data_IF_108785427493
#
_entry.id   IF_108785427493
#
_cell.length_a   1.000
_cell.length_b   1.000
_cell.length_c   1.000
_cell.angle_alpha   90.00
_cell.angle_beta   90.00
_cell.angle_gamma   90.00
#
_symmetry.space_group_name_H-M   'P 1'
#
loop_
_entity.id
_entity.type
_entity.pdbx_description
1 polymer ?
#
# COMPACT_ATOMS: atom_id res chain seq x y z
N UNK A 1 -27.43 3.83 -29.93
CA UNK A 1 -26.68 3.94 -28.31
C UNK A 1 -25.72 3.18 -28.89
N UNK A 2 -24.13 3.58 -28.75
CA UNK A 2 -23.29 2.85 -29.08
C UNK A 2 -22.97 1.94 -27.61
N UNK A 3 -22.96 0.66 -27.94
CA UNK A 3 -22.79 -0.74 -26.52
C UNK A 3 -22.24 -0.28 -25.51
N UNK A 4 -21.03 0.61 -25.47
CA UNK A 4 -20.46 1.05 -24.54
C UNK A 4 -21.28 1.79 -23.72
N UNK A 5 -21.73 3.68 -24.47
CA UNK A 5 -22.68 3.87 -23.55
C UNK A 5 -24.01 3.46 -23.01
N UNK A 6 -24.38 2.16 -23.50
CA UNK A 6 -25.44 1.27 -22.80
C UNK A 6 -25.09 1.04 -21.34
N UNK A 7 -23.91 -0.16 -21.68
CA UNK A 7 -23.25 -0.29 -20.08
C UNK A 7 -22.71 0.59 -19.04
N UNK A 8 -22.04 1.62 -19.55
CA UNK A 8 -21.83 2.49 -18.49
C UNK A 8 -23.23 3.65 -17.91
N UNK A 9 -24.36 3.81 -18.82
CA UNK A 9 -25.61 3.90 -18.08
C UNK A 9 -26.07 2.97 -17.32
N UNK A 10 -26.33 1.59 -17.72
CA UNK A 10 -26.45 0.99 -16.48
C UNK A 10 -25.78 0.59 -15.70
N UNK A 11 -24.51 0.55 -15.43
CA UNK A 11 -23.43 0.18 -14.25
C UNK A 11 -23.84 2.04 -13.48
N UNK A 12 -23.73 2.86 -14.34
CA UNK A 12 -24.78 4.11 -13.41
C UNK A 12 -25.89 4.41 -12.87
N UNK A 13 -27.00 3.48 -12.84
CA UNK A 13 -28.09 3.26 -12.21
C UNK A 13 -27.53 2.28 -11.33
N UNK A 14 -26.84 1.55 -11.60
CA UNK A 14 -26.56 0.01 -10.54
C UNK A 14 -26.05 0.88 -9.36
N UNK A 15 -25.09 1.89 -9.66
CA UNK A 15 -24.12 2.86 -8.56
C UNK A 15 -24.76 3.34 -7.84
N UNK A 16 -25.76 4.13 -8.29
CA UNK A 16 -26.44 4.97 -7.83
C UNK A 16 -27.72 4.55 -6.83
N UNK A 17 -27.72 2.98 -6.59
CA UNK A 17 -28.49 2.30 -5.53
C UNK A 17 -27.28 1.64 -4.62
N UNK A 18 -26.15 1.82 -5.06
CA UNK A 18 -25.59 1.30 -3.97
C UNK A 18 -25.07 2.51 -2.59
N UNK A 19 -25.56 2.27 -1.28
CA UNK A 19 -25.36 3.46 -0.35
C UNK A 19 -24.62 3.23 0.84
N UNK A 20 -23.91 3.89 1.52
CA UNK A 20 -23.24 3.63 2.35
C UNK A 20 -23.99 3.17 3.73
N UNK A 21 -22.89 2.48 4.88
CA UNK A 21 -23.65 1.81 6.17
C UNK A 21 -24.50 3.28 6.40
N UNK A 22 -25.54 2.94 6.98
CA UNK A 22 -26.62 4.05 7.71
C UNK A 22 -25.27 4.29 8.53
N UNK A 23 -25.83 6.14 8.74
CA UNK A 23 -24.88 6.84 9.84
C UNK A 23 -25.32 6.35 11.27
N UNK A 24 -26.21 5.53 11.41
CA UNK A 24 -27.00 5.32 13.10
C UNK A 24 -25.78 4.52 13.53
N UNK A 25 -25.11 4.13 12.82
CA UNK A 25 -23.98 2.85 13.07
C UNK A 25 -22.71 3.99 13.99
N UNK A 26 -23.15 5.19 13.86
CA UNK A 26 -22.16 6.23 14.65
C UNK A 26 -22.58 6.50 15.95
N UNK A 27 -23.93 5.94 16.51
CA UNK A 27 -24.34 6.66 17.41
C UNK A 27 -23.83 5.91 18.92
N UNK A 28 -23.91 5.02 19.04
CA UNK A 28 -23.05 4.06 20.12
C UNK A 28 -21.70 4.41 20.14
N UNK A 29 -20.22 4.45 19.00
CA UNK A 29 -19.27 4.64 19.30
C UNK A 29 -19.69 6.55 19.81
N UNK A 30 -20.45 7.16 19.43
CA UNK A 30 -20.09 8.80 19.69
C UNK A 30 -20.91 8.82 21.56
N UNK A 31 -21.81 7.71 21.47
CA UNK A 31 -21.97 7.45 23.08
C UNK A 31 -21.01 6.96 24.27
N UNK A 32 -20.33 6.19 23.66
CA UNK A 32 -19.05 5.90 24.28
C UNK A 32 -17.95 6.60 24.39
N UNK A 33 -17.74 7.29 23.47
CA UNK A 33 -16.81 8.72 23.58
C UNK A 33 -17.30 9.47 24.70
N UNK A 34 -18.77 9.88 24.89
CA UNK A 34 -18.82 11.21 25.94
C UNK A 34 -18.99 10.50 26.85
N UNK A 35 -19.23 9.08 27.11
CA UNK A 35 -19.33 8.09 28.81
C UNK A 35 -17.79 8.49 29.03
N UNK A 36 -17.22 8.07 27.85
CA UNK A 36 -15.55 8.15 29.13
C UNK A 36 -14.61 9.22 29.01
N UNK A 37 -15.05 10.87 28.66
CA UNK A 37 -14.85 11.55 28.84
C UNK A 37 -15.53 12.26 30.18
N UNK A 38 -16.65 11.93 30.11
CA UNK A 38 -17.19 11.65 31.29
C UNK A 38 -16.83 11.47 33.15
N UNK A 39 -16.23 10.60 32.26
CA UNK A 39 -15.70 9.47 33.70
C UNK A 39 -14.22 9.82 34.19
N UNK A 40 -13.70 10.38 32.98
CA UNK A 40 -12.47 10.86 32.71
C UNK A 40 -12.23 12.23 34.02
N UNK A 41 -13.44 12.89 33.64
CA UNK A 41 -13.56 13.92 34.19
C UNK A 41 -14.10 13.93 36.27
N UNK A 42 -15.00 13.22 36.18
CA UNK A 42 -15.23 12.46 37.89
C UNK A 42 -14.61 11.75 38.13
N UNK A 43 -13.46 10.45 37.69
CA UNK A 43 -12.45 10.10 38.44
C UNK A 43 -11.73 10.61 39.25
N UNK A 44 -10.95 11.75 39.21
CA UNK A 44 -10.36 13.02 40.22
C UNK A 44 -11.11 13.68 41.03
N UNK A 45 -12.41 13.49 41.06
CA UNK A 45 -13.05 13.90 42.02
C UNK A 45 -13.13 13.30 42.81
N UNK A 46 -13.27 12.14 42.57
CA UNK A 46 -13.88 11.38 43.62
C UNK A 46 -12.90 10.66 44.29
N UNK A 47 -11.20 11.03 43.44
CA UNK A 47 -10.29 10.55 43.74
C UNK A 47 -9.96 11.50 45.60
N UNK A 48 -10.26 12.81 45.06
CA UNK A 48 -9.85 13.85 45.94
C UNK A 48 -10.87 13.56 46.92
N UNK A 49 -11.80 13.28 47.20
CA UNK A 49 -13.06 13.38 47.62
C UNK A 49 -12.52 11.80 49.15
N UNK A 50 -11.99 10.29 48.34
CA UNK A 50 -11.50 9.46 48.79
C UNK A 50 -10.31 9.82 49.98
N UNK A 51 -9.10 10.21 49.55
CA UNK A 51 -8.24 11.29 50.02
C UNK A 51 -8.91 12.37 51.39
N UNK A 52 -9.51 12.86 50.94
CA UNK A 52 -10.27 14.13 52.03
C UNK A 52 -10.90 13.31 53.54
N UNK A 53 -11.60 12.01 52.84
CA UNK A 53 -12.42 11.16 53.85
C UNK A 53 -11.33 10.07 54.27
N UNK A 54 -9.93 10.01 53.58
CA UNK A 54 -9.15 9.04 54.33
C UNK A 54 -8.00 10.03 55.47
N UNK A 55 -8.39 11.17 55.32
CA UNK A 55 -7.88 12.08 56.61
C UNK A 55 -8.40 12.06 57.46
N UNK A 56 -9.95 12.18 57.15
CA UNK A 56 -11.12 11.98 58.20
C UNK A 56 -11.25 10.79 59.59
N UNK A 57 -10.52 9.83 58.92
CA UNK A 57 -10.27 8.49 59.48
C UNK A 57 -12.29 8.22 58.60
N UNK A 58 -12.19 8.44 58.29
CA UNK A 58 -13.92 7.87 57.80
C UNK A 58 -14.10 6.76 56.46
N UNK A 59 -14.74 5.67 56.86
CA UNK A 59 -14.56 4.58 56.16
C UNK A 59 -15.28 5.13 54.50
N UNK A 60 -14.34 4.73 53.65
CA UNK A 60 -14.22 5.19 51.81
C UNK A 60 -14.34 4.51 51.50
N UNK A 61 -14.17 2.61 51.49
CA UNK A 61 -14.14 2.11 50.60
C UNK A 61 -14.68 2.15 49.25
N UNK A 62 -16.11 2.39 49.72
CA UNK A 62 -17.06 2.76 48.21
C UNK A 62 -16.38 3.74 47.24
N UNK A 63 -15.80 4.73 47.77
CA UNK A 63 -15.11 5.82 46.80
C UNK A 63 -14.06 5.80 46.38
N UNK A 64 -13.30 4.69 46.94
CA UNK A 64 -12.09 3.77 46.22
C UNK A 64 -12.94 3.03 44.93
N UNK A 65 -13.88 2.30 45.30
CA UNK A 65 -14.32 1.57 44.46
C UNK A 65 -14.67 1.66 43.11
N UNK A 66 -15.15 3.11 43.25
CA UNK A 66 -15.73 4.03 42.08
C UNK A 66 -14.55 4.83 41.46
N UNK A 67 -13.55 5.24 41.91
CA UNK A 67 -12.77 5.75 41.40
C UNK A 67 -11.80 4.66 40.49
N UNK A 68 -11.34 3.86 40.97
CA UNK A 68 -11.02 2.60 40.28
C UNK A 68 -12.02 2.28 39.19
N UNK A 69 -13.15 2.13 39.37
CA UNK A 69 -14.22 1.74 38.33
C UNK A 69 -13.96 2.88 37.40
N UNK A 70 -14.00 3.88 37.24
CA UNK A 70 -14.49 5.09 36.45
C UNK A 70 -12.91 5.22 35.52
N UNK A 71 -11.90 4.68 36.61
CA UNK A 71 -10.38 4.60 36.02
C UNK A 71 -10.30 3.65 34.71
N UNK A 72 -10.93 2.70 35.04
CA UNK A 72 -10.82 1.37 34.26
C UNK A 72 -11.75 1.50 32.99
N UNK A 73 -12.79 1.73 33.35
CA UNK A 73 -14.15 2.49 31.95
C UNK A 73 -13.71 3.14 31.41
N UNK A 74 -13.05 4.02 31.96
CA UNK A 74 -12.58 5.44 30.41
C UNK A 74 -11.45 4.71 29.49
N UNK A 75 -10.48 3.75 30.25
CA UNK A 75 -9.86 3.47 28.65
C UNK A 75 -10.71 2.08 28.43
N UNK A 76 -11.40 1.27 28.75
CA UNK A 76 -12.05 0.18 28.43
C UNK A 76 -13.17 0.69 27.28
N UNK A 77 -13.91 2.01 27.75
CA UNK A 77 -15.15 2.37 26.84
C UNK A 77 -14.04 3.11 25.63
N UNK A 78 -13.31 4.35 26.15
CA UNK A 78 -12.63 4.57 24.79
C UNK A 78 -12.24 4.17 23.79
N UNK A 79 -11.29 2.86 24.52
CA UNK A 79 -11.22 2.07 23.13
C UNK A 79 -12.00 1.61 22.27
N UNK A 80 -13.11 0.95 22.89
CA UNK A 80 -14.60 0.55 22.69
C UNK A 80 -14.88 1.35 21.49
N UNK A 81 -14.80 2.64 21.72
CA UNK A 81 -15.29 3.86 20.80
C UNK A 81 -14.58 4.04 19.73
N UNK A 82 -13.07 3.67 19.68
CA UNK A 82 -12.47 3.84 18.79
C UNK A 82 -12.53 2.72 17.70
N UNK A 83 -12.75 1.28 18.51
CA UNK A 83 -12.79 0.20 17.83
C UNK A 83 -13.80 0.36 16.72
N UNK A 84 -15.49 0.68 17.48
CA UNK A 84 -16.45 1.29 16.22
C UNK A 84 -16.62 2.30 15.55
N UNK A 85 -16.05 2.86 15.80
CA UNK A 85 -15.98 4.73 15.08
C UNK A 85 -14.73 4.01 13.87
N UNK A 86 -13.27 2.92 14.21
CA UNK A 86 -12.73 2.94 12.43
C UNK A 86 -13.60 1.36 12.34
N UNK A 87 -14.21 0.75 12.87
CA UNK A 87 -15.02 -0.37 11.51
C UNK A 87 -16.05 0.17 11.09
N UNK A 88 -16.91 1.69 11.45
CA UNK A 88 -17.74 2.25 10.81
C UNK A 88 -16.97 2.80 9.42
N UNK A 89 -15.97 3.06 9.53
CA UNK A 89 -14.98 4.18 8.52
C UNK A 89 -14.42 3.18 7.64
N UNK A 90 -14.38 1.82 7.43
CA UNK A 90 -14.03 0.89 7.13
C UNK A 90 -15.33 0.20 6.18
N UNK A 91 -16.44 -0.01 6.91
CA UNK A 91 -17.66 -0.33 6.27
C UNK A 91 -18.07 1.02 5.37
N UNK A 92 -17.67 1.54 5.69
CA UNK A 92 -18.02 2.97 4.17
C UNK A 92 -16.64 2.67 3.40
N UNK A 93 -15.70 2.00 3.27
CA UNK A 93 -14.94 2.11 2.27
C UNK A 93 -15.59 0.69 1.21
N UNK A 94 -15.77 -0.53 1.99
CA UNK A 94 -15.95 -1.54 1.12
C UNK A 94 -17.65 -2.32 0.55
N UNK A 95 -18.15 -1.16 -0.14
CA UNK A 95 -19.64 -0.68 -0.35
C UNK A 95 -19.68 -2.49 -1.01
N UNK A 96 -19.98 -3.38 -0.58
CA UNK A 96 -20.63 -4.95 -1.50
C UNK A 96 -21.79 -4.47 -2.38
N UNK A 97 -21.31 -5.36 -3.47
CA UNK A 97 -21.89 -5.13 -4.76
C UNK A 97 -20.92 -4.61 -5.84
N UNK A 98 -20.01 -3.56 -5.76
CA UNK A 98 -19.16 -3.40 -6.65
C UNK A 98 -17.81 -4.23 -7.31
N UNK A 99 -17.70 -5.56 -7.06
CA UNK A 99 -16.98 -6.70 -7.25
C UNK A 99 -17.65 -7.01 -8.85
N UNK A 100 -19.23 -7.30 -8.52
CA UNK A 100 -19.59 -7.85 -9.87
C UNK A 100 -19.67 -6.82 -11.20
N UNK A 101 -19.91 -5.65 -10.50
CA UNK A 101 -19.91 -4.51 -11.76
C UNK A 101 -18.51 -4.41 -12.66
N UNK A 102 -16.97 -4.52 -11.77
CA UNK A 102 -15.79 -4.55 -11.70
C UNK A 102 -15.77 -5.53 -12.81
N UNK A 103 -15.90 -7.23 -12.81
CA UNK A 103 -15.92 -8.25 -13.05
C UNK A 103 -16.64 -8.29 -14.53
N UNK A 104 -17.66 -8.15 -14.48
CA UNK A 104 -18.69 -7.92 -15.99
C UNK A 104 -17.72 -6.92 -16.90
N UNK A 105 -17.33 -5.81 -16.24
CA UNK A 105 -16.77 -5.13 -17.23
C UNK A 105 -15.53 -5.19 -17.80
N UNK A 106 -14.74 -6.11 -16.97
CA UNK A 106 -13.44 -6.49 -17.27
C UNK A 106 -13.57 -7.59 -18.15
N UNK A 107 -14.41 -8.59 -18.23
CA UNK A 107 -14.63 -9.32 -18.83
C UNK A 107 -15.55 -9.29 -20.39
N UNK A 108 -16.61 -8.59 -20.42
CA UNK A 108 -17.42 -8.35 -21.50
C UNK A 108 -17.19 -6.89 -22.04
N UNK A 109 -16.68 -5.94 -21.94
CA UNK A 109 -16.47 -4.36 -22.31
C UNK A 109 -15.35 -4.22 -22.43
N UNK A 110 -14.45 -4.39 -21.59
CA UNK A 110 -13.20 -3.97 -21.58
C UNK A 110 -12.37 -5.08 -22.77
N UNK A 111 -12.31 -5.81 -23.15
CA UNK A 111 -11.93 -6.74 -24.60
C UNK A 111 -12.29 -6.14 -25.76
N UNK A 112 -13.43 -5.68 -25.73
CA UNK A 112 -14.17 -5.37 -26.78
C UNK A 112 -13.66 -3.65 -26.80
N UNK A 113 -13.34 -2.54 -26.33
CA UNK A 113 -13.09 -1.35 -26.06
C UNK A 113 -11.36 -1.78 -26.89
N UNK A 114 -10.74 -2.50 -26.00
CA UNK A 114 -8.88 -2.80 -26.88
C UNK A 114 -9.40 -3.46 -27.86
N UNK A 115 -9.86 -4.01 -28.59
CA UNK A 115 -9.92 -5.15 -29.85
C UNK A 115 -10.42 -3.92 -30.93
N UNK A 116 -10.91 -3.09 -30.43
CA UNK A 116 -11.65 -1.58 -31.45
C UNK A 116 -10.65 -0.65 -31.56
N UNK A 117 -9.59 -0.57 -31.08
CA UNK A 117 -8.24 0.16 -31.04
C UNK A 117 -7.05 -0.29 -31.16
N UNK A 118 -7.03 -1.63 -31.01
CA UNK A 118 -5.53 -2.53 -31.52
C UNK A 118 -5.82 -3.44 -31.66
N UNK A 119 -4.96 -4.36 -33.02
CA UNK A 119 -5.39 -5.24 -33.45
C UNK A 119 -4.69 -6.58 -32.49
N UNK A 120 -3.46 -6.27 -32.23
CA UNK A 120 -2.43 -6.84 -31.99
C UNK A 120 -2.39 -7.16 -30.28
N UNK A 121 -3.06 -6.87 -29.46
CA UNK A 121 -3.23 -7.21 -27.92
C UNK A 121 -4.43 -7.93 -26.93
N UNK A 122 -3.53 -8.98 -26.57
CA UNK A 122 -4.11 -10.04 -25.50
C UNK A 122 -4.53 -9.12 -24.38
N UNK A 123 -5.30 -10.03 -23.54
CA UNK A 123 -6.12 -9.41 -22.60
C UNK A 123 -6.57 -10.11 -21.71
N UNK A 124 -6.37 -10.43 -20.39
CA UNK A 124 -6.95 -11.32 -19.09
C UNK A 124 -6.68 -10.29 -17.84
N UNK A 125 -7.89 -10.54 -17.60
CA UNK A 125 -8.25 -9.84 -15.82
C UNK A 125 -7.87 -10.41 -14.65
N UNK A 126 -7.57 -11.33 -14.34
CA UNK A 126 -7.11 -12.54 -13.16
C UNK A 126 -5.64 -13.13 -13.76
N UNK A 127 -4.65 -12.04 -14.96
CA UNK A 127 -3.71 -12.48 -15.13
C UNK A 127 -2.41 -12.09 -14.35
N UNK A 128 -1.22 -12.53 -14.45
CA UNK A 128 -0.06 -11.85 -14.04
C UNK A 128 0.55 -12.59 -15.22
N UNK A 129 2.19 -11.84 -15.15
CA UNK A 129 3.47 -11.81 -15.88
C UNK A 129 3.76 -13.39 -15.75
N UNK A 130 4.90 -13.98 -15.92
CA UNK A 130 5.12 -15.21 -15.30
C UNK A 130 6.71 -15.02 -14.82
N UNK A 131 6.53 -15.76 -13.45
CA UNK A 131 7.09 -15.73 -12.62
C UNK A 131 8.83 -15.58 -12.83
N UNK A 132 8.92 -15.97 -13.57
CA UNK A 132 10.43 -16.44 -14.59
C UNK A 132 10.99 -14.70 -14.88
N UNK A 133 9.62 -13.66 -15.64
CA UNK A 133 10.08 -12.57 -16.17
C UNK A 133 10.19 -11.71 -15.12
N UNK A 134 9.71 -11.97 -13.60
CA UNK A 134 9.53 -11.50 -12.55
C UNK A 134 10.75 -11.30 -11.61
N UNK A 135 11.39 -12.76 -11.86
CA UNK A 135 12.34 -12.85 -11.13
C UNK A 135 13.93 -12.38 -11.64
N UNK A 136 13.76 -12.44 -13.05
CA UNK A 136 14.94 -11.89 -13.93
C UNK A 136 14.64 -10.59 -14.05
N UNK A 137 13.54 -10.04 -13.26
CA UNK A 137 13.57 -7.92 -13.22
C UNK A 137 14.58 -7.63 -12.00
N UNK A 138 15.02 -8.44 -11.10
CA UNK A 138 16.09 -8.14 -9.77
C UNK A 138 14.96 -7.04 -9.02
N UNK A 139 13.20 -6.99 -9.48
CA UNK A 139 12.39 -6.17 -8.39
C UNK A 139 12.33 -7.02 -7.45
N UNK A 140 12.60 -8.93 -6.96
CA UNK A 140 12.19 -9.32 -6.49
C UNK A 140 12.71 -10.69 -6.30
N UNK A 141 13.93 -10.62 -4.57
CA UNK A 141 14.79 -11.52 -4.86
C UNK A 141 14.08 -13.00 -4.90
N UNK A 142 14.60 -13.85 -5.10
CA UNK A 142 14.15 -15.17 -4.81
C UNK A 142 12.81 -15.94 -3.92
N UNK A 143 14.52 -15.73 -2.26
CA UNK A 143 13.73 -16.04 -1.01
C UNK A 143 12.60 -14.76 -0.99
N UNK A 144 12.58 -13.52 -1.11
CA UNK A 144 11.23 -12.78 -0.94
C UNK A 144 10.26 -13.18 -1.62
N UNK A 145 9.87 -13.51 -3.17
CA UNK A 145 9.03 -13.90 -3.67
C UNK A 145 8.51 -15.38 -3.39
N UNK A 146 9.44 -15.83 -3.25
CA UNK A 146 9.07 -17.50 -2.72
C UNK A 146 7.59 -16.92 -0.78
N UNK A 147 8.57 -16.28 -0.40
CA UNK A 147 7.64 -16.03 0.98
C UNK A 147 6.41 -15.28 0.34
N UNK A 148 6.14 -14.47 -0.56
CA UNK A 148 5.22 -13.59 -0.75
C UNK A 148 3.99 -13.85 -1.57
N UNK A 149 4.49 -15.33 -2.36
CA UNK A 149 3.30 -16.58 -2.98
C UNK A 149 2.75 -16.90 -1.86
N UNK A 150 2.89 -17.33 -0.55
CA UNK A 150 2.26 -17.83 0.32
C UNK A 150 1.60 -16.68 0.98
N UNK A 151 1.56 -15.62 0.83
CA UNK A 151 1.33 -14.08 1.29
C UNK A 151 0.02 -13.44 0.77
N UNK A 152 0.15 -13.69 -0.33
CA UNK A 152 -1.21 -12.95 -1.42
C UNK A 152 -0.56 -11.72 -2.12
N UNK A 153 0.79 -12.63 -3.06
CA UNK A 153 1.01 -12.21 -3.90
C UNK A 153 0.22 -12.85 -5.19
N UNK A 154 -0.43 -11.60 -5.88
CA UNK A 154 -0.72 -12.08 -7.43
C UNK A 154 -0.96 -10.55 -8.37
N UNK A 155 -1.62 -10.53 -9.66
CA UNK A 155 -1.40 -9.58 -10.86
C UNK A 155 -2.88 -9.69 -11.02
N UNK A 156 -3.34 -8.41 -11.51
CA UNK A 156 -4.84 -7.95 -12.32
C UNK A 156 -4.52 -7.53 -14.12
N UNK A 157 -5.07 -7.55 -14.22
CA UNK A 157 -4.77 -6.74 -15.63
C UNK A 157 -3.76 -7.23 -16.74
N UNK A 158 -3.81 -8.52 -16.86
CA UNK A 158 -2.86 -8.72 -18.01
C UNK A 158 -2.61 -8.65 -19.36
N UNK A 159 -1.55 -7.82 -20.09
CA UNK A 159 -1.95 -7.23 -21.20
C UNK A 159 -0.40 -8.08 -21.80
N UNK A 160 -0.49 -8.93 -23.19
CA UNK A 160 0.48 -9.02 -24.17
C UNK A 160 0.48 -8.60 -25.54
N UNK A 161 1.41 -8.53 -26.65
CA UNK A 161 1.36 -8.08 -27.38
C UNK A 161 2.49 -7.97 -28.24
N UNK A 162 2.63 -7.31 -29.05
CA UNK A 162 3.50 -6.80 -30.34
C UNK A 162 3.31 -4.88 -30.88
N UNK A 163 4.74 -4.23 -30.13
CA UNK A 163 4.05 -2.90 -30.68
C UNK A 163 5.59 -2.84 -31.88
N UNK A 164 5.66 -2.37 -33.17
CA UNK A 164 6.59 -2.06 -33.34
C UNK A 164 7.93 -2.81 -33.62
N UNK A 165 7.72 -4.33 -33.71
CA UNK A 165 8.51 -5.56 -32.97
C UNK A 165 9.22 -5.33 -31.64
N UNK A 166 8.48 -4.86 -30.44
CA UNK A 166 8.92 -5.26 -29.36
C UNK A 166 8.11 -6.04 -29.05
N UNK A 167 7.73 -7.58 -28.68
CA UNK A 167 7.36 -8.16 -27.99
C UNK A 167 7.33 -7.83 -25.68
N UNK A 168 5.91 -7.74 -25.65
CA UNK A 168 5.79 -6.59 -24.30
C UNK A 168 4.80 -7.48 -23.26
N UNK A 169 4.66 -7.52 -22.15
CA UNK A 169 3.85 -8.13 -21.47
C UNK A 169 3.90 -6.74 -20.26
N UNK A 170 2.79 -6.41 -19.39
CA UNK A 170 1.99 -5.60 -18.38
C UNK A 170 1.39 -6.57 -17.68
N UNK A 171 1.26 -5.95 -16.40
CA UNK A 171 0.60 -6.15 -15.25
C UNK A 171 0.16 -5.05 -14.21
N UNK A 172 -0.99 -5.11 -13.46
CA UNK A 172 -0.38 -5.08 -12.29
C UNK A 172 -0.27 -6.15 -11.06
N UNK A 173 0.53 -5.40 -10.22
CA UNK A 173 1.11 -6.43 -9.19
C UNK A 173 0.60 -6.55 -8.13
N UNK A 174 0.35 -7.00 -7.64
CA UNK A 174 -0.18 -7.08 -5.53
C UNK A 174 0.45 -7.42 -5.13
N UNK A 175 1.16 -7.39 -3.67
CA UNK A 175 0.96 -8.13 -2.23
C UNK A 175 0.56 -7.57 -1.54
N UNK A 176 0.19 -8.54 -0.35
CA UNK A 176 -0.63 -7.98 0.90
C UNK A 176 0.17 -8.96 1.98
N UNK A 177 0.09 -8.84 2.86
CA UNK A 177 0.79 -9.00 4.36
C UNK A 177 -0.45 -9.21 5.40
N UNK A 178 -0.95 -10.59 5.98
CA UNK A 178 -1.58 -10.47 7.02
C UNK A 178 -1.07 -10.80 8.18
N UNK A 179 -1.75 -10.13 8.86
CA UNK A 179 -0.71 -9.89 10.51
C UNK A 179 -2.11 -8.63 11.29
N UNK A 180 -1.52 -9.25 12.69
CA UNK A 180 -1.97 -8.59 13.66
C UNK A 180 -1.60 -7.27 14.17
N UNK A 181 -2.79 -5.61 14.38
CA UNK A 181 -2.96 -4.77 14.14
C UNK A 181 -2.00 -4.15 15.70
N UNK A 182 -1.97 -3.16 15.39
CA UNK A 182 -0.84 -2.35 17.13
C UNK A 182 -2.11 -2.62 17.67
N UNK A 183 -3.44 -2.28 17.13
CA UNK A 183 -4.52 -1.95 18.07
C UNK A 183 -5.21 -3.76 18.68
N UNK A 184 -4.97 -4.65 17.55
CA UNK A 184 -4.95 -5.99 18.04
C UNK A 184 -4.42 -6.45 19.29
N UNK A 185 -2.76 -6.02 19.22
CA UNK A 185 -1.98 -6.19 19.94
C UNK A 185 -2.07 -5.66 21.47
N UNK A 186 -2.12 -4.54 21.25
CA UNK A 186 -2.48 -3.52 22.61
C UNK A 186 -3.89 -4.16 23.73
N UNK A 187 -5.27 -4.58 22.48
CA UNK A 187 -6.23 -5.70 22.80
C UNK A 187 -5.56 -6.88 23.91
N UNK A 188 -4.94 -7.47 22.77
CA UNK A 188 -4.28 -8.87 23.73
C UNK A 188 -3.97 -8.32 24.98
N UNK A 189 -2.60 -6.97 25.16
CA UNK A 189 -1.85 -6.63 26.20
C UNK A 189 -3.05 -6.47 27.52
N UNK A 190 -4.21 -5.34 27.01
CA UNK A 190 -5.23 -5.41 28.26
C UNK A 190 -5.93 -6.48 28.60
N UNK A 191 -6.54 -7.72 27.75
CA UNK A 191 -7.02 -8.96 28.07
C UNK A 191 -6.27 -9.80 29.25
N UNK A 192 -4.85 -9.71 28.63
CA UNK A 192 -3.95 -10.00 29.39
C UNK A 192 -3.33 -9.43 30.83
N UNK A 193 -3.89 -8.12 30.59
CA UNK A 193 -3.34 -7.46 32.07
C UNK A 193 -4.60 -7.35 32.83
N UNK A 194 -5.78 -7.28 32.70
CA UNK A 194 -7.14 -7.48 33.39
C UNK A 194 -7.39 -8.27 34.08
N UNK A 195 -6.85 -9.53 34.19
CA UNK A 195 -7.06 -10.58 35.02
C UNK A 195 -5.89 -10.42 36.47
N UNK A 196 -4.60 -9.89 35.62
CA UNK A 196 -3.73 -9.53 37.23
C UNK A 196 -4.09 -8.23 37.61
N UNK A 197 -4.84 -7.47 37.02
CA UNK A 197 -5.18 -6.44 38.27
C UNK A 197 -6.51 -6.67 38.80
N UNK A 198 -7.01 -7.84 39.09
CA UNK A 198 -8.12 -8.49 39.75
C UNK A 198 -7.70 -9.77 40.79
N UNK A 199 -6.47 -10.21 40.80
CA UNK A 199 -6.06 -11.18 41.88
C UNK A 199 -5.86 -10.16 42.67
N UNK A 200 -6.65 -11.04 43.86
CA UNK A 200 -6.25 -10.38 45.16
C UNK A 200 -4.68 -10.68 45.61
N UNK A 201 -3.60 -9.84 46.68
CA UNK A 201 -2.50 -10.46 46.68
C UNK A 201 -2.00 -11.58 46.91
N UNK A 202 -1.12 -12.24 45.54
CA UNK A 202 -0.42 -13.38 45.66
C UNK A 202 0.42 -13.29 45.83
N UNK A 203 1.35 -13.23 47.32
CA UNK A 203 2.37 -13.67 47.31
C UNK A 203 3.41 -13.66 46.46
N UNK A 204 4.19 -13.63 45.83
CA UNK A 204 4.70 -14.26 45.21
C UNK A 204 6.39 -14.72 46.16
N UNK A 205 6.48 -15.80 46.42
CA UNK A 205 7.90 -15.56 47.54
C UNK A 205 9.22 -16.05 46.63
N UNK A 206 9.83 -14.93 46.16
CA UNK A 206 11.50 -14.81 46.58
C UNK A 206 11.66 -15.11 45.00
N UNK A 207 12.40 -13.79 44.87
CA UNK A 207 13.87 -14.10 43.62
C UNK A 207 14.24 -12.58 44.36
N UNK A 208 15.52 -12.99 45.13
CA UNK A 208 16.26 -11.86 45.54
C UNK A 208 17.60 -12.77 44.79
N UNK A 209 18.08 -12.04 43.81
CA UNK A 209 19.43 -11.78 43.68
C UNK A 209 19.74 -10.49 43.14
N UNK A 210 20.29 -9.73 44.02
CA UNK A 210 21.51 -9.14 44.17
C UNK A 210 22.22 -7.90 43.00
N UNK A 211 22.64 -7.14 43.56
CA UNK A 211 22.85 -5.50 43.06
C UNK A 211 24.03 -5.67 42.32
N UNK A 212 24.26 -4.72 41.23
CA UNK A 212 25.00 -4.48 40.21
C UNK A 212 24.65 -3.57 39.11
N UNK A 213 24.74 -2.12 39.24
CA UNK A 213 24.58 -1.21 38.60
C UNK A 213 25.13 -1.44 36.77
N UNK A 214 24.12 -0.55 36.59
CA UNK A 214 24.91 -0.01 35.30
C UNK A 214 24.01 1.27 34.62
N UNK A 215 23.96 2.30 34.53
CA UNK A 215 23.34 3.36 34.13
C UNK A 215 22.88 2.94 32.25
N UNK A 216 22.02 3.27 31.66
CA UNK A 216 21.34 3.50 30.81
C UNK A 216 20.16 4.19 30.61
N UNK A 217 20.65 5.79 30.50
CA UNK A 217 19.84 7.21 30.21
C UNK A 217 20.59 7.81 29.91
N UNK A 218 21.23 7.79 28.17
CA UNK A 218 22.22 8.60 27.93
C UNK A 218 21.28 9.62 26.79
N UNK A 219 20.50 10.81 26.99
CA UNK A 219 19.99 11.62 26.71
C UNK A 219 20.20 11.58 24.93
N UNK A 220 19.81 11.75 23.87
CA UNK A 220 19.67 12.37 22.49
C UNK A 220 18.77 12.67 21.97
N UNK A 221 18.46 14.62 21.95
CA UNK A 221 17.50 14.46 20.98
C UNK A 221 17.46 14.90 19.99
N UNK A 222 16.35 14.49 19.01
CA UNK A 222 15.77 15.11 17.83
C UNK A 222 14.81 16.02 17.69
N UNK A 223 14.99 17.07 17.20
CA UNK A 223 14.20 18.58 16.98
C UNK A 223 12.93 17.55 16.00
N UNK A 224 11.57 17.71 15.98
CA UNK A 224 10.52 17.67 14.91
C UNK A 224 10.86 18.75 14.60
N UNK A 225 11.14 18.11 13.26
CA UNK A 225 10.70 19.54 12.14
C UNK A 225 10.08 18.57 11.40
N UNK A 226 8.52 19.37 11.01
CA UNK A 226 7.37 19.61 10.50
C UNK A 226 7.50 19.41 9.22
N UNK A 227 7.66 18.35 8.74
CA UNK A 227 7.35 18.38 7.17
C UNK A 227 6.26 17.59 7.33
N UNK A 228 5.24 18.04 5.99
CA UNK A 228 4.02 17.75 5.82
C UNK A 228 4.08 16.37 5.23
N UNK A 229 3.57 15.72 5.53
CA UNK A 229 3.40 13.88 5.60
C UNK A 229 2.67 13.93 4.33
N UNK A 230 2.83 14.00 2.97
CA UNK A 230 2.35 13.61 2.17
C UNK A 230 1.98 12.30 1.66
N UNK A 231 0.32 11.91 2.19
CA UNK A 231 0.16 10.34 2.37
C UNK A 231 0.32 9.83 1.38
N UNK A 232 1.04 8.34 1.66
CA UNK A 232 1.50 7.63 0.60
C UNK A 232 0.03 6.98 0.09
N UNK A 233 -0.78 7.93 -0.85
CA UNK A 233 -1.97 6.66 -1.35
C UNK A 233 -1.76 5.41 -1.88
N UNK A 234 -0.44 4.53 -2.16
CA UNK A 234 -0.11 3.57 -2.85
C UNK A 234 -0.58 2.32 -1.58
N UNK A 235 -0.30 2.64 -0.47
CA UNK A 235 -0.96 1.36 0.43
C UNK A 235 -2.43 1.74 0.97
N UNK A 236 -3.10 1.15 0.82
CA UNK A 236 -4.20 0.92 0.80
C UNK A 236 -4.43 -0.04 1.99
N UNK A 237 -4.69 0.16 3.11
CA UNK A 237 -4.84 -0.52 4.57
C UNK A 237 -6.50 -1.14 4.42
N UNK A 238 -6.23 -2.27 4.44
CA UNK A 238 -7.17 -3.10 4.54
C UNK A 238 -7.64 -3.93 6.05
N UNK A 239 -6.91 -2.69 7.38
CA UNK A 239 -6.76 -3.18 7.87
C UNK A 239 -8.07 -3.90 8.87
N UNK A 240 -8.26 -5.24 9.05
CA UNK A 240 -9.05 -5.75 9.89
C UNK A 240 -9.16 -5.12 11.81
N UNK A 241 -9.89 -5.86 12.19
CA UNK A 241 -9.81 -4.53 13.77
C UNK A 241 -9.00 -5.48 14.39
N UNK A 242 -8.45 -6.74 14.41
CA UNK A 242 -7.31 -7.29 15.50
C UNK A 242 -6.72 -7.71 14.36
N UNK A 243 -6.37 -9.01 13.62
CA UNK A 243 -5.88 -9.42 12.54
C UNK A 243 -6.53 -8.59 11.38
N UNK A 244 -5.80 -7.92 10.19
CA UNK A 244 -5.75 -7.09 8.81
C UNK A 244 -4.66 -7.74 7.62
N UNK A 245 -5.28 -7.78 6.55
CA UNK A 245 -4.87 -7.41 5.22
C UNK A 245 -4.22 -6.09 5.27
N UNK A 246 -2.92 -5.84 5.10
CA UNK A 246 -2.31 -4.75 4.36
C UNK A 246 -2.03 -4.90 2.68
N UNK A 247 -1.94 -4.35 2.16
CA UNK A 247 -1.86 -3.47 0.73
C UNK A 247 -0.32 -3.00 0.82
N UNK A 248 0.70 -3.77 0.75
CA UNK A 248 2.07 -3.23 0.58
C UNK A 248 2.45 -2.83 -0.20
N UNK A 249 2.42 -3.33 -1.55
CA UNK A 249 2.47 -2.66 -2.79
C UNK A 249 1.11 -3.06 -3.69
N UNK A 250 0.91 -1.99 -4.67
CA UNK A 250 -0.01 -1.97 -5.97
C UNK A 250 1.30 -1.21 -6.69
N UNK A 251 0.91 -1.72 -7.88
CA UNK A 251 1.84 -1.04 -8.89
C UNK A 251 1.61 -1.95 -10.34
N UNK A 252 2.19 -0.81 -11.18
CA UNK A 252 2.09 -1.97 -12.74
C UNK A 252 4.07 -2.22 -12.95
N UNK A 253 3.77 -3.40 -13.28
CA UNK A 253 5.03 -4.30 -13.83
C UNK A 253 4.90 -4.11 -15.64
N UNK A 254 5.66 -3.95 -16.08
CA UNK A 254 5.93 -4.38 -17.53
C UNK A 254 7.25 -4.96 -18.04
N UNK A 255 7.34 -6.19 -18.67
CA UNK A 255 8.39 -6.51 -19.35
C UNK A 255 8.57 -6.04 -20.91
N UNK A 256 9.47 -6.11 -21.45
CA UNK A 256 9.52 -5.77 -22.87
C UNK A 256 10.83 -6.32 -23.29
N UNK A 257 11.03 -7.22 -24.19
CA UNK A 257 11.91 -7.70 -25.39
C UNK A 257 12.47 -6.73 -26.77
N UNK A 258 13.46 -6.20 -26.46
CA UNK A 258 14.29 -5.09 -27.43
C UNK A 258 14.91 -5.78 -28.67
N UNK A 259 14.62 -7.33 -28.36
CA UNK A 259 16.32 -8.21 -29.18
C UNK A 259 17.31 -7.54 -29.42
N UNK A 260 17.86 -7.21 -28.48
CA UNK A 260 19.09 -5.98 -28.56
C UNK A 260 20.37 -6.85 -27.99
N UNK A 261 21.35 -7.14 -28.16
CA UNK A 261 22.50 -8.20 -27.85
C UNK A 261 23.46 -7.08 -27.20
N UNK A 262 23.28 -7.25 -25.89
CA UNK A 262 24.10 -6.72 -24.68
C UNK A 262 24.11 -8.13 -23.54
N UNK A 263 25.01 -7.86 -23.12
CA UNK A 263 25.64 -9.27 -22.28
C UNK A 263 25.53 -8.06 -20.55
N UNK A 264 24.56 -9.09 -19.76
CA UNK A 264 24.51 -8.14 -18.05
C UNK A 264 23.73 -7.45 -17.82
N UNK A 265 24.14 -6.66 -16.92
CA UNK A 265 22.50 -5.75 -16.41
C UNK A 265 22.80 -4.09 -15.82
N UNK A 266 22.02 -3.55 -16.42
CA UNK A 266 22.14 -2.13 -15.62
C UNK A 266 20.37 -2.36 -15.11
N UNK A 267 20.84 -1.41 -13.64
CA UNK A 267 19.49 -1.57 -12.64
C UNK A 267 19.59 -0.19 -12.22
N UNK A 268 18.17 0.69 -12.70
CA UNK A 268 17.83 2.47 -12.70
C UNK A 268 16.77 2.14 -11.46
N UNK A 269 17.37 2.16 -9.91
CA UNK A 269 16.50 2.49 -9.08
C UNK A 269 16.18 3.81 -8.14
N UNK A 270 14.83 3.91 -8.24
CA UNK A 270 14.22 5.27 -7.74
C UNK A 270 15.24 5.33 -5.75
N UNK A 271 15.13 6.22 -5.11
CA UNK A 271 15.94 6.15 -4.26
C UNK A 271 15.06 6.55 -3.28
N UNK A 272 13.33 7.12 -3.98
CA UNK A 272 12.51 7.48 -2.76
C UNK A 272 11.86 5.11 -2.43
N UNK A 273 10.81 5.34 -1.47
CA UNK A 273 9.96 3.91 -0.85
C UNK A 273 9.85 2.53 -1.72
N UNK A 274 10.93 2.27 -2.17
CA UNK A 274 11.29 1.19 -2.54
C UNK A 274 11.90 -0.04 -1.40
N UNK A 275 11.08 -0.69 -0.77
CA UNK A 275 11.97 -1.31 0.40
C UNK A 275 13.42 -2.31 -0.17
N UNK A 276 14.04 -1.63 0.60
CA UNK A 276 15.64 -2.54 -0.26
C UNK A 276 15.58 -4.16 0.10
N UNK A 277 14.90 -4.86 0.72
CA UNK A 277 14.35 -6.27 0.81
C UNK A 277 13.83 -6.83 -0.46
N UNK A 278 13.22 -6.14 -1.11
CA UNK A 278 12.74 -6.32 -2.60
C UNK A 278 13.53 -6.42 -3.17
N UNK A 279 14.84 -6.08 -3.76
CA UNK A 279 15.87 -6.13 -4.71
C UNK A 279 16.42 -7.39 -4.17
N UNK A 280 17.29 -7.59 -5.43
CA UNK A 280 18.19 -8.53 -5.54
C UNK A 280 19.78 -8.04 -5.11
N UNK A 281 20.19 -8.82 -4.11
CA UNK A 281 21.73 -8.43 -3.69
C UNK A 281 22.92 -9.27 -4.51
N UNK A 282 22.80 -8.22 -5.94
CA UNK A 282 24.19 -8.51 -7.00
C UNK A 282 24.95 -7.91 -6.78
N UNK A 283 26.50 -8.57 -6.59
CA UNK A 283 27.61 -7.34 -6.62
C UNK A 283 27.80 -6.23 -8.01
N UNK A 284 26.80 -5.04 -7.97
CA UNK A 284 26.74 -4.24 -9.00
C UNK A 284 27.32 -3.23 -8.63
N UNK A 285 28.33 -2.49 -9.74
CA UNK A 285 29.00 -1.50 -9.74
C UNK A 285 27.80 -0.38 -9.53
N UNK A 286 28.56 0.60 -8.63
CA UNK A 286 27.11 1.94 -9.19
C UNK A 286 28.22 3.28 -10.12
N UNK A 287 27.03 3.48 -10.93
CA UNK A 287 27.12 4.16 -12.17
C UNK A 287 27.21 5.55 -12.31
N UNK A 288 27.93 6.74 -12.34
CA UNK A 288 27.56 8.24 -12.20
C UNK A 288 27.17 8.03 -13.82
N UNK A 289 26.20 8.84 -13.44
CA UNK A 289 25.75 10.15 -15.08
C UNK A 289 25.90 11.42 -14.83
N UNK A 290 25.92 12.01 -16.08
CA UNK A 290 26.36 13.43 -15.60
C UNK A 290 24.80 14.33 -15.64
N UNK A 291 23.90 13.83 -15.93
CA UNK A 291 22.10 13.86 -16.08
C UNK A 291 22.25 14.09 -14.58
N UNK A 292 22.07 15.20 -14.24
CA UNK A 292 21.61 15.91 -12.32
C UNK A 292 19.89 15.46 -11.96
N UNK A 293 19.42 15.32 -12.84
CA UNK A 293 18.13 14.60 -13.22
C UNK A 293 17.63 13.56 -12.13
N UNK A 294 18.26 12.81 -12.63
CA UNK A 294 18.88 11.40 -12.91
C UNK A 294 19.25 11.06 -11.53
N UNK A 295 20.91 11.33 -11.64
CA UNK A 295 21.46 11.38 -10.30
C UNK A 295 21.26 11.51 -9.32
N UNK A 296 20.11 13.06 -8.98
CA UNK A 296 19.28 13.04 -7.60
C UNK A 296 18.32 12.01 -7.60
N UNK A 297 17.59 11.52 -8.60
CA UNK A 297 16.36 10.80 -8.63
C UNK A 297 16.64 8.66 -8.34
N UNK A 298 17.89 8.58 -9.15
CA UNK A 298 18.40 7.12 -9.03
C UNK A 298 19.26 6.65 -8.40
N UNK A 299 19.67 5.65 -8.25
CA UNK A 299 20.88 5.22 -8.10
C UNK A 299 20.96 3.97 -8.95
N UNK A 300 21.97 4.40 -9.91
CA UNK A 300 22.26 3.36 -11.13
C UNK A 300 23.52 2.11 -10.66
N UNK A 301 23.06 1.23 -10.84
CA UNK A 301 24.19 0.20 -10.46
C UNK A 301 24.24 -1.14 -11.64
N UNK A 302 25.06 -1.38 -11.82
CA UNK A 302 25.34 -2.42 -13.17
C UNK A 302 26.17 -3.49 -13.10
N UNK A 303 26.80 -4.90 -14.11
CA UNK A 303 27.51 -5.40 -14.11
C UNK A 303 28.94 -5.31 -14.16
N UNK A 304 28.50 -4.35 -15.52
CA UNK A 304 29.96 -3.83 -16.26
C UNK A 304 29.87 -2.24 -16.29
N UNK A 305 30.91 -1.41 -16.14
CA UNK A 305 30.46 0.09 -16.09
C UNK A 305 30.76 0.48 -18.27
N UNK A 306 31.11 0.12 -18.85
CA UNK A 306 31.80 0.43 -20.10
C UNK A 306 30.44 0.12 -20.42
N UNK A 307 29.77 -1.25 -20.74
CA UNK A 307 28.37 -1.74 -21.03
C UNK A 307 27.46 -0.60 -20.46
N UNK A 308 27.48 -0.20 -19.54
CA UNK A 308 26.35 0.32 -18.53
C UNK A 308 26.35 2.19 -19.13
N UNK A 309 27.52 2.68 -19.58
CA UNK A 309 27.83 4.01 -20.47
C UNK A 309 26.78 3.81 -21.78
N UNK A 310 27.43 2.86 -22.73
CA UNK A 310 26.70 2.57 -23.96
C UNK A 310 25.47 2.22 -23.64
N UNK A 311 24.82 1.77 -22.87
CA UNK A 311 23.53 1.95 -22.40
C UNK A 311 22.86 2.79 -22.29
N UNK A 312 23.34 3.17 -21.21
CA UNK A 312 22.67 4.81 -20.56
C UNK A 312 23.47 5.80 -21.56
N UNK A 313 23.59 5.64 -22.82
CA UNK A 313 23.22 7.10 -23.63
C UNK A 313 22.48 8.10 -23.34
N UNK A 314 22.64 9.32 -23.84
CA UNK A 314 22.06 10.73 -23.42
C UNK A 314 20.63 10.21 -23.65
N UNK A 315 20.31 9.60 -25.02
CA UNK A 315 18.76 9.91 -25.37
C UNK A 315 18.23 9.09 -24.86
N UNK A 316 18.55 7.73 -23.80
CA UNK A 316 17.94 6.65 -22.96
C UNK A 316 17.91 7.59 -21.50
N UNK A 317 18.57 7.90 -21.18
CA UNK A 317 18.79 9.20 -20.04
C UNK A 317 17.25 9.97 -20.35
N UNK A 318 17.78 11.08 -21.22
CA UNK A 318 16.19 11.35 -21.69
C UNK A 318 14.68 10.97 -21.71
N UNK A 319 14.68 9.67 -22.09
CA UNK A 319 13.52 8.72 -22.46
C UNK A 319 13.55 8.38 -20.90
N UNK A 320 14.14 8.28 -19.95
CA UNK A 320 13.63 7.56 -18.59
C UNK A 320 13.41 9.01 -18.14
N UNK A 321 14.05 10.36 -18.30
CA UNK A 321 13.09 11.66 -17.75
C UNK A 321 11.93 11.83 -18.35
N UNK A 322 11.71 11.91 -19.84
CA UNK A 322 10.56 11.66 -20.41
C UNK A 322 9.62 10.75 -19.41
N UNK A 323 9.51 9.57 -19.57
CA UNK A 323 8.72 8.49 -18.55
C UNK A 323 8.25 8.85 -17.33
N UNK A 324 10.22 9.32 -16.36
CA UNK A 324 9.27 9.89 -15.20
C UNK A 324 8.60 11.32 -15.24
N UNK A 325 8.40 12.13 -16.18
CA UNK A 325 7.59 13.23 -16.39
C UNK A 325 6.21 12.28 -16.63
N UNK A 326 5.96 11.66 -17.77
CA UNK A 326 4.62 11.49 -17.82
C UNK A 326 3.75 10.50 -16.79
N UNK A 327 4.20 9.19 -16.35
CA UNK A 327 4.14 8.01 -15.80
C UNK A 327 3.84 8.45 -13.76
N UNK A 328 4.98 9.72 -13.05
CA UNK A 328 5.37 9.79 -12.27
C UNK A 328 7.13 9.32 -11.79
N UNK A 329 7.03 10.08 -10.73
CA UNK A 329 8.45 10.06 -10.04
C UNK A 329 8.89 8.73 -9.36
N UNK A 330 8.37 7.80 -9.91
CA UNK A 330 8.66 6.57 -8.33
C UNK A 330 8.74 5.06 -9.41
N UNK A 331 8.80 5.33 -10.55
CA UNK A 331 9.06 3.89 -11.83
C UNK A 331 10.64 4.04 -11.47
N UNK A 332 10.84 2.04 -11.08
CA UNK A 332 12.19 1.73 -11.75
C UNK A 332 12.68 0.80 -12.81
N UNK A 333 13.64 0.57 -13.13
CA UNK A 333 14.37 -0.12 -14.50
C UNK A 333 15.02 -0.99 -14.24
N UNK A 334 14.92 -2.32 -14.93
CA UNK A 334 16.00 -2.90 -15.39
C UNK A 334 16.64 -3.05 -16.86
N UNK A 335 17.69 -3.15 -17.10
CA UNK A 335 17.96 -3.42 -18.33
C UNK A 335 19.02 -4.64 -18.34
N UNK A 336 18.70 -6.19 -18.74
CA UNK A 336 18.83 -7.08 -18.59
C UNK A 336 19.15 -7.94 -19.84
N UNK A 337 19.85 -7.90 -20.90
CA UNK A 337 20.71 -9.23 -21.47
C UNK A 337 18.83 -9.10 -23.01
N UNK A 338 18.94 -7.47 -23.44
CA UNK A 338 17.88 -6.88 -24.26
C UNK A 338 16.79 -6.68 -23.80
N UNK A 339 16.78 -7.51 -22.71
CA UNK A 339 15.22 -6.87 -22.07
C UNK A 339 15.27 -5.69 -21.20
N UNK A 340 13.72 -5.11 -20.84
CA UNK A 340 13.65 -4.46 -19.78
C UNK A 340 12.65 -4.58 -19.20
N UNK A 341 12.71 -4.46 -17.67
CA UNK A 341 11.49 -4.57 -17.18
C UNK A 341 11.73 -3.17 -16.23
N UNK A 342 10.33 -3.02 -15.90
CA UNK A 342 9.63 -1.71 -15.27
C UNK A 342 8.88 -2.10 -14.15
N UNK A 343 9.09 -1.39 -13.56
CA UNK A 343 7.96 -1.11 -11.93
C UNK A 343 7.83 0.44 -11.29
N UNK A 344 6.52 0.40 -11.08
CA UNK A 344 6.21 1.81 -10.12
C UNK A 344 4.80 1.98 -9.90
N UNK A 345 5.32 1.90 -8.49
CA UNK A 345 3.89 1.82 -7.67
C UNK A 345 2.62 2.59 -8.16
N UNK A 346 1.37 2.44 -8.10
CA UNK A 346 0.49 3.43 -8.29
C UNK A 346 -0.49 3.61 -7.14
N UNK A 347 -1.30 4.53 -7.08
CA UNK A 347 -2.41 4.74 -5.75
C UNK A 347 -3.64 4.22 -6.56
N UNK A 348 -3.84 4.14 -7.93
CA UNK A 348 -5.16 3.35 -8.12
C UNK A 348 -5.16 2.52 -9.15
N UNK A 349 -6.25 1.40 -9.36
CA UNK A 349 -6.40 0.67 -10.29
C UNK A 349 -6.41 1.28 -12.13
N UNK A 350 -5.64 0.48 -12.81
CA UNK A 350 -6.29 0.96 -13.66
C UNK A 350 -7.05 0.19 -14.33
N UNK A 351 -7.93 0.83 -15.50
CA UNK A 351 -9.27 0.15 -16.01
C UNK A 351 -10.37 -0.33 -15.32
N UNK A 352 -10.57 0.03 -14.35
CA UNK A 352 -11.55 0.79 -13.83
C UNK A 352 -13.13 1.38 -14.26
N UNK A 353 -13.71 0.37 -14.15
CA UNK A 353 -15.42 1.20 -14.52
C UNK A 353 -16.15 1.81 -13.44
N UNK A 354 -15.64 1.94 -12.31
CA UNK A 354 -15.83 2.11 -10.97
C UNK A 354 -15.08 2.97 -10.19
N UNK A 355 -15.05 3.40 -9.48
CA UNK A 355 -14.13 4.17 -8.12
C UNK A 355 -15.02 4.49 -6.81
N UNK A 356 -14.58 3.82 -5.98
CA UNK A 356 -15.30 3.71 -4.47
C UNK A 356 -14.96 4.51 -3.79
N UNK A 357 -15.69 6.03 -3.76
CA UNK A 357 -15.32 7.31 -2.88
C UNK A 357 -15.73 7.11 -1.92
N UNK A 358 -15.18 8.32 -0.55
CA UNK A 358 -15.76 8.01 0.69
C UNK A 358 -17.81 8.00 0.58
N UNK A 359 -17.78 8.51 -0.23
CA UNK A 359 -19.49 9.02 0.03
C UNK A 359 -20.43 8.58 -1.35
N UNK A 360 -19.80 7.71 -1.81
CA UNK A 360 -20.17 7.39 -3.58
C UNK A 360 -19.48 6.91 -3.77
N UNK A 361 -20.29 5.69 -5.05
CA UNK A 361 -19.10 5.27 -6.34
C UNK A 361 -19.62 6.07 -7.64
N UNK A 362 -18.75 6.37 -8.05
CA UNK A 362 -18.63 7.35 -9.19
C UNK A 362 -18.42 6.16 -10.05
N UNK A 363 -19.02 6.48 -11.20
CA UNK A 363 -18.80 5.42 -12.47
C UNK A 363 -17.80 6.48 -13.20
N UNK A 364 -16.58 5.74 -13.70
CA UNK A 364 -16.09 6.04 -15.04
C UNK A 364 -15.81 6.22 -15.99
N UNK A 365 -15.57 7.30 -16.48
CA UNK A 365 -16.01 7.16 -17.95
C UNK A 365 -15.36 6.58 -19.42
N UNK A 366 -15.94 6.31 -20.36
CA UNK A 366 -14.90 5.36 -21.20
C UNK A 366 -14.04 6.81 -21.44
N UNK A 367 -13.69 7.60 -21.79
CA UNK A 367 -12.44 8.48 -21.93
C UNK A 367 -11.45 8.41 -20.78
N UNK A 368 -11.61 8.11 -19.39
CA UNK A 368 -10.93 7.33 -18.36
C UNK A 368 -10.41 6.54 -18.54
N UNK A 369 -10.68 5.37 -19.62
CA UNK A 369 -10.40 4.24 -19.75
C UNK A 369 -9.50 4.06 -20.98
N UNK A 370 -10.03 4.72 -22.23
CA UNK A 370 -9.18 5.30 -22.78
C UNK A 370 -7.84 5.58 -22.90
N UNK A 371 -8.06 6.88 -21.55
CA UNK A 371 -6.71 7.49 -21.39
C UNK A 371 -5.80 6.50 -20.71
N UNK A 372 -6.27 5.76 -19.76
CA UNK A 372 -5.55 3.97 -19.30
C UNK A 372 -4.72 3.81 -20.38
N UNK A 373 -5.06 3.42 -21.19
CA UNK A 373 -4.57 2.42 -22.47
C UNK A 373 -4.02 3.25 -23.11
N UNK A 374 -4.29 4.95 -23.43
CA UNK A 374 -3.20 5.64 -24.30
C UNK A 374 -1.78 6.02 -23.71
N UNK A 375 -1.59 5.84 -21.86
CA UNK A 375 -0.40 5.87 -20.88
C UNK A 375 0.32 4.67 -21.28
N UNK A 376 -0.32 3.57 -22.13
CA UNK A 376 0.55 2.50 -21.70
C UNK A 376 1.12 2.53 -23.20
N UNK A 377 0.27 2.66 -24.11
CA UNK A 377 0.04 3.01 -25.64
C UNK A 377 1.28 4.08 -25.71
N UNK A 378 1.52 4.65 -24.62
CA UNK A 378 2.45 5.98 -25.12
C UNK A 378 3.72 5.26 -24.34
N UNK A 379 3.42 4.73 -23.15
CA UNK A 379 4.60 4.06 -22.75
C UNK A 379 5.75 3.30 -23.76
N UNK A 380 5.33 2.28 -23.96
CA UNK A 380 5.55 1.29 -25.06
C UNK A 380 6.55 2.08 -26.28
N UNK A 381 5.62 2.81 -26.80
CA UNK A 381 5.84 4.00 -28.01
C UNK A 381 6.88 4.99 -27.99
N UNK A 382 7.36 5.43 -26.39
CA UNK A 382 8.46 6.02 -26.41
C UNK A 382 9.61 5.45 -26.06
N UNK A 383 9.39 4.22 -25.06
CA UNK A 383 10.28 3.18 -24.91
C UNK A 383 10.87 2.58 -26.52
N UNK A 384 9.79 2.56 -27.30
CA UNK A 384 10.40 2.02 -28.50
C UNK A 384 10.68 2.97 -29.59
N UNK A 385 9.98 4.33 -29.63
CA UNK A 385 11.31 5.21 -30.36
C UNK A 385 12.32 5.84 -30.01
N UNK A 386 12.99 5.25 -28.41
CA UNK A 386 14.35 5.01 -28.62
C UNK A 386 15.20 3.88 -28.99
N UNK A 387 14.25 3.04 -29.57
CA UNK A 387 14.90 1.49 -29.93
C UNK A 387 16.31 1.51 -31.41
N UNK A 388 15.28 2.24 -31.94
CA UNK A 388 16.17 3.29 -33.47
C UNK A 388 17.25 3.25 -33.62
N UNK A 389 17.83 3.88 -31.99
CA UNK A 389 19.46 4.47 -31.66
C UNK A 389 19.85 2.69 -31.13
N UNK A 390 19.13 1.87 -30.54
CA UNK A 390 19.78 0.34 -30.37
C UNK A 390 19.97 -0.33 -31.35
N UNK A 391 19.55 -0.23 -33.05
CA UNK A 391 20.45 -0.52 -34.11
C UNK A 391 21.45 -0.56 -34.36
N UNK A 392 22.32 -1.72 -34.62
CA UNK A 392 23.99 -1.03 -35.31
C UNK A 392 23.67 -0.89 -35.97
N UNK A 393 24.76 0.52 -36.09
CA UNK A 393 25.30 0.84 -37.82
C UNK A 393 26.26 -0.57 -38.05
#
# INVERSE_FOLDING_TARGET
MNQFTEHFNKVKVLAGQISPPSRLRLILPSFLVISSLFTFIICPIFFVLYVLFLIFTVDSHFLWGVTEFSFYYFFVSAILATILFKSYLKSNQNYKNTTVLRREFKLDILPKIISSKYDNLNYRFDGMIDEKHILASDFFSPSFLGNLKNRGFFGDDHFSGKINDVDFEFCELYYKTEGMTITGWALLFIVIALPFAFLPDIDIPFLESDSGGDSLFESSGSRSTSKNNEVDKTKVNEKAFLYGISTNFRGFFLYADFHKHFEGQVNIRTKKKFNKKMFGGNDLKTIRVENSIVTKKYTITATDEQMAYYILSPKIIDAIVQLNQKLGEKLSLTLKDGKLFLIMPMSNDLFENITVEKDKVKVNTLEEIQKDLNIIADLISELNLNTKIWSKV
#
